data_IF_979451662361
#
_entry.id   IF_979451662361
#
_cell.length_a   1.000
_cell.length_b   1.000
_cell.length_c   1.000
_cell.angle_alpha   90.00
_cell.angle_beta   90.00
_cell.angle_gamma   90.00
#
_symmetry.space_group_name_H-M   'P 1'
#
loop_
_entity.id
_entity.type
_entity.pdbx_description
1 polymer ?
#
# COMPACT_ATOMS: atom_id res chain seq x y z
N UNK A 1 7.82 14.09 -2.76
CA UNK A 1 7.23 13.59 -1.73
C UNK A 1 6.68 14.73 -0.50
N UNK A 2 7.63 13.90 1.00
CA UNK A 2 6.87 14.77 1.74
C UNK A 2 7.08 16.79 1.90
N UNK A 3 8.10 17.02 1.05
CA UNK A 3 7.88 18.44 1.07
C UNK A 3 6.55 18.67 0.33
N UNK A 4 6.58 18.18 -1.04
CA UNK A 4 4.86 18.71 -1.81
C UNK A 4 4.24 18.48 -0.66
N UNK A 5 3.80 17.16 0.01
CA UNK A 5 3.01 17.05 0.59
C UNK A 5 2.77 18.31 1.91
N UNK A 6 3.93 18.59 2.34
CA UNK A 6 3.68 19.87 3.10
C UNK A 6 3.19 21.13 1.92
N UNK A 7 3.88 21.22 1.17
CA UNK A 7 3.26 22.62 0.37
C UNK A 7 2.00 22.43 -0.03
N UNK A 8 1.26 21.28 -0.45
CA UNK A 8 -0.33 21.10 -0.52
C UNK A 8 -1.01 21.15 0.61
N UNK A 9 -0.20 21.14 1.98
CA UNK A 9 -1.45 21.28 2.99
C UNK A 9 -1.17 22.62 3.37
N UNK A 10 -0.47 23.40 3.08
CA UNK A 10 -0.19 24.79 3.55
C UNK A 10 -0.95 25.71 2.37
N UNK A 11 -0.77 24.99 0.96
CA UNK A 11 -1.82 25.40 0.15
C UNK A 11 -3.69 25.87 0.76
N UNK A 12 -3.92 24.51 0.95
CA UNK A 12 -4.99 24.29 1.60
C UNK A 12 -5.68 25.02 2.96
N UNK A 13 -4.23 25.18 3.27
CA UNK A 13 -5.24 26.01 5.07
C UNK A 13 -4.86 24.79 5.97
N UNK A 14 -4.77 23.44 5.45
CA UNK A 14 -4.75 22.53 6.61
C UNK A 14 -3.63 22.25 7.70
N UNK A 15 -4.02 22.27 8.67
CA UNK A 15 -3.14 21.87 10.01
C UNK A 15 -2.50 20.29 9.95
N UNK A 16 -1.61 19.98 9.44
CA UNK A 16 -1.13 18.41 9.24
C UNK A 16 0.74 18.30 9.78
N UNK A 17 0.59 17.56 10.56
CA UNK A 17 1.93 16.87 11.09
C UNK A 17 2.83 15.90 9.91
N UNK A 18 3.68 16.49 9.35
CA UNK A 18 4.52 15.70 8.81
C UNK A 18 5.71 14.89 8.77
N UNK A 19 5.56 13.86 9.23
CA UNK A 19 6.82 12.94 9.75
C UNK A 19 7.28 12.08 8.55
N UNK A 20 9.10 12.35 8.49
CA UNK A 20 9.93 11.66 7.62
C UNK A 20 10.08 10.89 8.39
N UNK A 21 9.92 9.33 8.06
CA UNK A 21 10.72 7.97 8.81
C UNK A 21 10.08 6.40 8.40
N UNK A 22 10.62 5.76 8.94
CA UNK A 22 10.64 4.51 7.97
C UNK A 22 8.94 4.23 8.33
N UNK A 23 7.84 3.76 8.19
CA UNK A 23 6.26 3.35 8.17
C UNK A 23 6.01 1.83 9.38
N UNK A 24 7.51 1.22 9.69
CA UNK A 24 7.44 0.34 10.93
C UNK A 24 7.59 1.58 12.27
N UNK A 25 8.51 2.82 11.92
CA UNK A 25 8.67 3.60 13.85
C UNK A 25 7.44 4.76 13.53
N UNK A 26 6.57 3.90 14.33
CA UNK A 26 5.48 4.25 15.10
C UNK A 26 5.55 4.31 16.52
N UNK A 27 6.11 5.28 17.51
CA UNK A 27 6.17 5.20 18.74
C UNK A 27 5.54 5.62 19.07
N UNK A 28 3.88 5.78 18.78
CA UNK A 28 2.74 5.94 19.40
C UNK A 28 1.90 4.79 20.14
N UNK A 29 1.21 5.02 21.33
CA UNK A 29 0.63 4.02 22.21
C UNK A 29 -0.88 4.87 22.46
N UNK A 30 -1.86 4.14 21.73
CA UNK A 30 -3.40 4.13 21.88
C UNK A 30 -3.94 6.27 21.53
N UNK A 31 -3.07 6.44 20.73
CA UNK A 31 -3.11 8.21 20.33
C UNK A 31 -3.73 8.36 19.54
N UNK A 32 -4.12 7.54 18.08
CA UNK A 32 -4.99 7.45 17.03
C UNK A 32 -6.56 6.78 17.18
N UNK A 33 -7.66 7.84 16.52
CA UNK A 33 -8.87 7.09 16.08
C UNK A 33 -8.92 6.33 15.11
N UNK A 34 -7.87 6.42 14.31
CA UNK A 34 -8.32 5.62 13.00
C UNK A 34 -6.65 5.87 12.30
N UNK A 35 -6.26 4.68 11.12
CA UNK A 35 -5.26 4.59 10.74
C UNK A 35 -5.28 4.13 9.11
N UNK A 36 -4.45 4.99 8.34
CA UNK A 36 -4.57 4.66 6.40
C UNK A 36 -3.67 3.90 5.91
N UNK A 37 -3.58 2.94 5.68
CA UNK A 37 -2.37 2.54 4.76
C UNK A 37 -2.76 2.73 2.81
N UNK A 38 -2.30 3.66 2.30
CA UNK A 38 -3.40 3.79 0.86
C UNK A 38 -1.95 3.91 -0.06
N UNK A 39 -2.55 3.87 -1.48
CA UNK A 39 -1.45 3.75 -2.47
C UNK A 39 -0.46 2.65 -2.82
N UNK A 40 -0.95 1.23 -2.28
CA UNK A 40 0.11 0.16 -2.52
C UNK A 40 0.71 0.06 -1.28
N UNK A 41 1.46 1.13 -0.49
CA UNK A 41 2.17 1.06 0.11
C UNK A 41 2.61 -0.14 1.39
N UNK A 42 1.53 -0.95 1.55
CA UNK A 42 1.69 -2.07 2.19
C UNK A 42 2.22 -3.32 1.81
N UNK A 43 2.44 -3.09 0.16
CA UNK A 43 3.18 -4.06 -0.77
C UNK A 43 4.69 -3.83 -0.59
N UNK A 44 5.29 -2.31 -0.03
CA UNK A 44 6.77 -2.02 -0.18
C UNK A 44 7.78 -3.09 1.37
N UNK A 45 6.99 -3.81 2.15
CA UNK A 45 8.06 -4.63 3.37
C UNK A 45 7.72 -6.17 2.98
N UNK A 46 8.77 -6.93 3.26
CA UNK A 46 8.45 -8.37 3.24
C UNK A 46 7.73 -8.74 4.04
N UNK A 47 7.23 -10.31 4.52
CA UNK A 47 6.60 -10.37 5.67
C UNK A 47 7.04 -10.53 7.01
N UNK A 48 8.04 -10.01 7.54
CA UNK A 48 8.05 -9.82 8.83
C UNK A 48 8.36 -8.36 8.80
N UNK A 49 8.72 -7.67 7.72
CA UNK A 49 8.69 -5.87 8.07
C UNK A 49 7.22 -5.58 7.92
N UNK A 50 6.25 -6.36 7.37
CA UNK A 50 4.67 -6.29 7.37
C UNK A 50 4.41 -6.37 8.84
N UNK A 51 4.31 -7.38 9.47
CA UNK A 51 4.23 -7.66 10.99
C UNK A 51 4.97 -6.46 11.48
N UNK A 52 5.59 -6.61 11.81
CA UNK A 52 6.39 -5.02 12.57
C UNK A 52 5.48 -3.83 11.86
N UNK A 53 5.29 -3.94 11.30
CA UNK A 53 4.53 -2.76 10.55
C UNK A 53 2.96 -2.66 10.84
N UNK A 54 2.48 -3.89 11.07
CA UNK A 54 0.93 -3.67 11.33
C UNK A 54 1.03 -4.24 13.19
N UNK A 55 1.96 -4.72 13.52
CA UNK A 55 1.76 -4.38 15.10
C UNK A 55 1.70 -2.93 15.74
N UNK A 56 2.52 -2.07 14.66
CA UNK A 56 2.84 -0.71 15.51
C UNK A 56 1.67 -0.19 15.20
N UNK A 57 1.19 -0.15 13.69
CA UNK A 57 -0.53 0.41 13.84
C UNK A 57 -0.87 0.02 14.70
N UNK A 58 -1.29 -1.16 14.86
CA UNK A 58 -2.39 -1.90 16.07
C UNK A 58 -2.17 -0.77 17.55
N UNK A 59 -0.44 -0.72 17.81
CA UNK A 59 -0.35 -0.14 19.08
C UNK A 59 -0.73 1.12 18.83
N UNK A 60 -0.69 1.64 18.03
CA UNK A 60 -0.46 3.37 18.05
C UNK A 60 -2.41 3.68 17.77
N UNK A 61 -3.01 2.54 17.42
CA UNK A 61 -4.51 2.64 17.78
C UNK A 61 -5.31 2.82 18.88
N UNK A 62 -6.20 3.46 18.79
CA UNK A 62 -6.73 3.20 20.40
C UNK A 62 -7.62 1.99 20.37
N UNK A 63 -8.19 1.31 21.13
CA UNK A 63 -9.37 0.34 21.53
C UNK A 63 -10.54 0.26 20.36
N UNK A 64 -11.17 -0.32 19.35
CA UNK A 64 -12.10 0.26 18.77
C UNK A 64 -11.80 1.21 17.84
N UNK A 65 -10.81 1.31 17.39
CA UNK A 65 -10.25 2.36 16.28
C UNK A 65 -10.31 1.66 14.83
N UNK A 66 -10.17 2.05 14.28
CA UNK A 66 -10.63 1.84 12.49
C UNK A 66 -9.29 2.00 11.68
N UNK A 67 -8.52 0.41 10.82
CA UNK A 67 -7.48 0.67 10.18
C UNK A 67 -7.83 0.74 8.76
N UNK A 68 -7.85 1.29 7.69
CA UNK A 68 -8.21 1.44 6.08
C UNK A 68 -6.73 0.84 5.58
N UNK A 69 -6.88 -0.16 4.65
CA UNK A 69 -6.04 -0.30 3.50
C UNK A 69 -6.37 -0.06 2.16
N UNK A 70 -5.50 0.43 1.30
CA UNK A 70 -5.67 0.19 0.01
C UNK A 70 -4.67 0.09 -0.56
N UNK A 71 -4.49 -1.84 -1.07
CA UNK A 71 -3.31 -2.65 -1.67
C UNK A 71 -3.95 -2.94 -3.28
N UNK A 72 -3.48 -2.70 -4.17
CA UNK A 72 -3.58 -3.39 -5.10
C UNK A 72 -2.51 -4.78 -5.82
N UNK A 73 -1.65 -4.92 -4.58
CA UNK A 73 -1.03 -6.04 -5.05
C UNK A 73 -1.66 -7.47 -4.08
N UNK A 74 -2.67 -7.19 -3.69
CA UNK A 74 -3.42 -8.30 -3.49
C UNK A 74 -3.30 -9.81 -4.51
N UNK A 75 -2.75 -11.07 -3.89
CA UNK A 75 -2.85 -11.98 -5.11
C UNK A 75 -4.27 -12.10 -6.12
N UNK A 76 -5.22 -12.04 -5.34
CA UNK A 76 -6.63 -12.09 -6.06
C UNK A 76 -6.76 -11.28 -6.84
N UNK A 77 -5.98 -9.86 -6.51
CA UNK A 77 -6.09 -8.27 -7.55
C UNK A 77 -5.15 -8.80 -8.88
N UNK A 78 -3.69 -8.74 -8.08
CA UNK A 78 -2.32 -8.77 -9.14
C UNK A 78 -2.64 -9.81 -10.21
N UNK A 79 -2.47 -11.29 -9.89
CA UNK A 79 -2.01 -12.59 -10.80
C UNK A 79 -3.05 -12.26 -11.48
N UNK A 80 -4.34 -11.96 -11.24
CA UNK A 80 -5.49 -12.18 -12.50
C UNK A 80 -5.19 -11.51 -13.75
N UNK A 81 -4.34 -10.19 -13.70
CA UNK A 81 -4.57 -9.28 -14.82
C UNK A 81 -2.42 -8.65 -14.59
N UNK A 82 -1.71 -9.79 -14.49
CA UNK A 82 -0.32 -9.78 -14.00
C UNK A 82 -0.19 -9.04 -15.72
N UNK A 83 0.87 -8.31 -16.00
CA UNK A 83 1.63 -7.87 -17.42
C UNK A 83 3.18 -7.75 -17.01
N UNK A 84 3.96 -8.65 -17.94
CA UNK A 84 5.34 -8.48 -17.90
C UNK A 84 6.15 -7.20 -18.22
N UNK A 85 5.36 -6.49 -19.28
CA UNK A 85 5.16 -5.01 -19.48
C UNK A 85 4.01 -4.31 -20.12
N UNK A 86 4.29 -3.43 -19.31
CA UNK A 86 3.17 -2.50 -19.75
C UNK A 86 3.73 -0.53 -19.75
N UNK A 87 2.72 0.13 -20.93
CA UNK A 87 3.63 1.04 -21.14
C UNK A 87 2.83 2.45 -20.87
N UNK A 88 2.71 3.47 -20.39
CA UNK A 88 1.56 4.57 -20.61
C UNK A 88 2.82 5.60 -21.09
N UNK A 89 1.96 6.62 -21.38
CA UNK A 89 2.38 8.39 -22.01
C UNK A 89 1.74 9.37 -21.13
N UNK A 90 2.53 9.81 -20.44
CA UNK A 90 2.03 10.77 -19.17
C UNK A 90 2.80 11.70 -19.84
N UNK A 91 2.31 13.07 -20.78
CA UNK A 91 3.02 14.21 -21.49
C UNK A 91 3.82 13.81 -22.13
N UNK A 92 5.01 14.93 -21.93
CA UNK A 92 6.02 14.11 -22.98
C UNK A 92 7.13 13.03 -21.97
N UNK A 93 6.59 12.21 -21.67
CA UNK A 93 7.41 10.94 -20.85
C UNK A 93 6.26 9.66 -20.96
N UNK A 94 7.48 9.09 -22.14
CA UNK A 94 7.23 7.76 -22.05
C UNK A 94 7.50 6.82 -20.96
N UNK A 95 6.77 5.89 -20.32
CA UNK A 95 6.87 5.39 -19.01
C UNK A 95 6.73 3.79 -19.76
N UNK A 96 7.78 2.90 -19.00
CA UNK A 96 7.05 1.46 -19.54
C UNK A 96 7.62 0.97 -18.23
N UNK A 97 6.55 0.37 -18.02
CA UNK A 97 7.01 -0.87 -16.64
C UNK A 97 7.22 -2.38 -17.30
N UNK A 98 8.34 -2.72 -16.37
CA UNK A 98 9.28 -4.58 -16.95
C UNK A 98 8.68 -5.39 -15.38
N UNK A 99 7.61 -5.86 -15.36
CA UNK A 99 7.70 -6.71 -13.98
C UNK A 99 7.83 -8.31 -14.11
N UNK A 100 8.85 -8.66 -13.13
CA UNK A 100 9.09 -9.95 -12.69
C UNK A 100 8.49 -10.72 -11.60
N UNK A 101 7.76 -11.69 -11.94
CA UNK A 101 7.05 -12.09 -10.80
C UNK A 101 8.36 -13.06 -10.04
N UNK A 102 8.73 -13.18 -8.94
CA UNK A 102 9.35 -14.12 -8.07
C UNK A 102 8.82 -14.54 -7.05
N UNK A 103 8.81 -16.40 -7.80
CA UNK A 103 7.79 -16.91 -7.45
C UNK A 103 7.57 -17.64 -6.15
N UNK A 104 9.11 -17.71 -5.35
CA UNK A 104 9.67 -18.38 -4.08
C UNK A 104 8.99 -17.31 -3.48
N UNK A 105 9.40 -16.24 -3.56
CA UNK A 105 9.32 -14.96 -2.56
C UNK A 105 7.84 -14.48 -2.56
N UNK A 106 7.14 -14.62 -3.80
CA UNK A 106 5.95 -13.80 -4.10
C UNK A 106 6.14 -12.39 -4.21
N UNK A 107 6.89 -11.76 -4.67
CA UNK A 107 7.38 -10.20 -5.01
C UNK A 107 7.60 -10.13 -6.35
N UNK A 108 6.84 -9.18 -6.93
CA UNK A 108 6.65 -8.09 -8.28
C UNK A 108 8.21 -7.17 -8.23
N UNK A 109 9.13 -7.92 -9.01
CA UNK A 109 10.59 -6.79 -9.21
C UNK A 109 9.93 -5.88 -10.26
N UNK A 110 9.71 -4.64 -10.42
CA UNK A 110 9.30 -3.82 -11.25
C UNK A 110 10.25 -2.50 -11.73
N UNK A 111 10.95 -2.89 -13.01
CA UNK A 111 11.93 -1.81 -13.35
C UNK A 111 10.78 -0.71 -14.45
N UNK A 112 11.22 0.20 -13.86
CA UNK A 112 10.36 1.89 -13.88
C UNK A 112 11.64 2.25 -14.83
N UNK A 113 11.02 2.61 -16.52
CA UNK A 113 12.07 3.36 -17.20
C UNK A 113 11.44 4.44 -17.85
N UNK A 114 11.73 5.66 -17.12
CA UNK A 114 11.29 7.00 -17.50
C UNK A 114 11.54 7.57 -19.03
N UNK A 115 11.28 7.83 -20.27
CA UNK A 115 11.92 7.94 -21.36
C UNK A 115 11.35 9.80 -21.71
N UNK A 116 12.35 10.21 -21.59
CA UNK A 116 12.04 11.86 -21.80
C UNK A 116 13.05 12.69 -22.66
N UNK A 117 12.92 13.10 -24.04
CA UNK A 117 13.49 13.63 -25.15
C UNK A 117 14.41 12.68 -25.58
N UNK A 118 14.52 11.44 -25.72
CA UNK A 118 15.53 10.59 -25.38
C UNK A 118 16.60 9.96 -24.54
N UNK A 119 16.54 10.49 -23.40
CA UNK A 119 16.92 10.59 -22.07
C UNK A 119 16.22 9.26 -21.01
N UNK A 120 16.84 8.22 -20.66
CA UNK A 120 16.23 7.46 -20.23
C UNK A 120 16.79 6.93 -18.69
N UNK A 121 15.79 7.14 -17.73
CA UNK A 121 15.83 6.88 -16.47
C UNK A 121 15.38 5.84 -15.39
N UNK A 122 15.75 5.20 -15.11
CA UNK A 122 15.61 3.55 -14.88
C UNK A 122 15.64 3.46 -13.16
N UNK A 123 14.47 2.97 -12.80
CA UNK A 123 14.47 2.91 -11.34
C UNK A 123 13.73 1.63 -10.89
N UNK A 124 13.85 1.24 -9.91
CA UNK A 124 13.78 -0.60 -9.58
C UNK A 124 12.86 -0.13 -8.31
N UNK A 125 11.60 -1.14 -8.20
CA UNK A 125 10.84 -1.14 -7.13
C UNK A 125 10.29 -2.69 -6.81
N UNK A 126 10.33 -2.79 -5.32
CA UNK A 126 9.89 -4.54 -4.92
C UNK A 126 8.56 -4.16 -4.81
N UNK A 127 7.69 -4.97 -4.94
CA UNK A 127 6.12 -5.27 -3.99
C UNK A 127 5.81 -6.77 -3.72
N UNK A 128 5.76 -6.85 -2.64
CA UNK A 128 5.02 -8.14 -2.14
C UNK A 128 4.23 -8.05 -2.77
N UNK A 129 3.82 -9.46 -2.95
CA UNK A 129 2.28 -10.16 -3.07
C UNK A 129 1.88 -10.76 -2.18
N UNK A 130 1.04 -10.63 -1.15
CA UNK A 130 -0.24 -11.62 -0.38
C UNK A 130 -1.37 -11.85 -0.64
N UNK A 131 -1.70 -13.04 -0.71
CA UNK A 131 -2.74 -13.54 -0.71
C UNK A 131 -4.02 -12.99 0.53
N UNK A 132 -5.23 -12.49 0.25
CA UNK A 132 -6.30 -11.77 1.11
C UNK A 132 -6.23 -12.52 2.52
N UNK A 133 -6.42 -13.67 2.85
CA UNK A 133 -6.24 -14.49 4.05
C UNK A 133 -4.66 -14.26 4.58
N UNK A 134 -3.65 -13.73 3.57
CA UNK A 134 -2.24 -13.71 5.04
C UNK A 134 -2.38 -11.87 5.47
N UNK A 135 -2.62 -11.13 4.28
CA UNK A 135 -3.16 -9.76 4.84
C UNK A 135 -4.04 -10.09 6.22
N UNK A 136 -5.34 -10.85 5.70
CA UNK A 136 -6.59 -10.83 7.36
C UNK A 136 -5.15 -11.48 8.46
N UNK A 137 -4.41 -12.33 8.18
CA UNK A 137 -3.96 -13.13 9.30
C UNK A 137 -2.89 -12.06 10.17
N UNK A 138 -2.06 -11.55 9.03
CA UNK A 138 -1.48 -9.89 10.03
C UNK A 138 -1.71 -8.96 10.39
N UNK A 139 -3.27 -8.41 10.15
CA UNK A 139 -4.00 -8.13 11.27
C UNK A 139 -4.70 -8.58 12.03
N UNK A 140 -4.95 -9.88 11.94
CA UNK A 140 -5.66 -10.80 13.17
C UNK A 140 -4.73 -10.90 14.09
N UNK A 141 -3.11 -11.51 14.30
CA UNK A 141 -2.34 -11.02 14.91
C UNK A 141 -1.66 -9.93 15.49
N UNK A 142 -1.94 -9.21 15.20
CA UNK A 142 -1.76 -7.61 15.71
C UNK A 142 -3.45 -6.92 16.61
N UNK A 143 -4.11 -8.08 16.59
CA UNK A 143 -5.50 -7.62 17.27
C UNK A 143 -6.47 -6.38 16.32
N UNK A 144 -6.56 -6.56 15.06
CA UNK A 144 -7.02 -5.80 14.30
C UNK A 144 -8.01 -7.02 13.33
N UNK A 145 -8.87 -6.93 13.64
CA UNK A 145 -10.33 -7.62 13.06
C UNK A 145 -11.03 -6.90 11.77
N UNK A 146 -10.91 -7.74 10.54
CA UNK A 146 -11.30 -7.80 9.64
C UNK A 146 -12.89 -7.30 9.67
N UNK A 147 -13.37 -5.90 9.20
CA UNK A 147 -14.91 -5.76 9.31
C UNK A 147 -15.32 -6.03 7.62
N UNK A 148 -14.78 -5.85 6.60
CA UNK A 148 -14.95 -5.66 5.58
C UNK A 148 -14.09 -5.91 4.23
N UNK A 149 -14.24 -6.19 3.16
CA UNK A 149 -13.37 -6.34 1.95
C UNK A 149 -14.22 -5.68 0.49
N UNK A 150 -13.71 -4.75 0.31
CA UNK A 150 -14.50 -3.78 -0.86
C UNK A 150 -13.45 -3.75 -2.19
N UNK A 151 -13.40 -3.31 -3.16
CA UNK A 151 -12.93 -3.25 -4.70
C UNK A 151 -13.20 -1.65 -4.60
N UNK A 152 -13.45 -0.55 -3.91
CA UNK A 152 -13.78 0.41 -3.73
C UNK A 152 -13.98 1.24 -2.42
N UNK A 153 -13.90 2.58 -3.15
CA UNK A 153 -14.13 3.16 -0.95
C UNK A 153 -15.61 3.71 -1.50
N UNK A 154 -16.30 3.16 -2.32
CA UNK A 154 -17.83 3.38 -1.99
C UNK A 154 -18.21 2.04 -1.56
N UNK A 155 -17.75 0.85 -0.90
CA UNK A 155 -17.95 -0.05 -0.22
C UNK A 155 -18.54 -1.36 -0.98
N UNK A 156 -18.14 -0.97 -2.67
CA UNK A 156 -18.64 -2.27 -3.48
C UNK A 156 -17.77 -3.69 -2.92
N UNK A 157 -18.56 -4.84 -3.09
CA UNK A 157 -18.09 -6.02 -2.46
C UNK A 157 -16.50 -6.61 -3.44
N UNK A 158 -15.87 -6.99 -2.74
CA UNK A 158 -14.75 -7.12 -3.31
C UNK A 158 -14.85 -8.44 -3.84
N UNK A 159 -14.23 -8.93 -4.95
CA UNK A 159 -14.10 -9.74 -5.86
C UNK A 159 -13.01 -10.28 -6.52
N UNK A 160 -12.46 -11.23 -7.02
CA UNK A 160 -11.77 -12.20 -8.02
C UNK A 160 -11.49 -11.43 -8.89
N UNK A 161 -9.90 -10.60 -9.03
CA UNK A 161 -9.82 -9.53 -10.01
C UNK A 161 -10.08 -8.57 -9.70
N UNK A 162 -10.94 -8.18 -8.88
CA UNK A 162 -10.96 -6.78 -8.34
C UNK A 162 -10.13 -5.91 -8.95
N UNK A 163 -9.24 -4.49 -9.19
CA UNK A 163 -8.17 -3.62 -9.50
C UNK A 163 -7.69 -3.60 -8.58
N UNK A 164 -8.12 -3.37 -6.98
CA UNK A 164 -7.53 -3.34 -6.38
C UNK A 164 -8.22 -3.79 -4.64
N UNK A 165 -7.87 -3.94 -3.59
CA UNK A 165 -8.25 -4.66 -2.12
C UNK A 165 -8.47 -3.25 -1.47
N UNK A 166 -9.62 -3.11 -1.06
CA UNK A 166 -9.95 -1.97 -0.14
C UNK A 166 -10.27 -2.77 1.23
N UNK A 167 -9.45 -2.94 2.52
CA UNK A 167 -9.78 -3.90 3.56
C UNK A 167 -9.78 -2.32 4.52
N UNK A 168 -11.13 -2.87 5.57
CA UNK A 168 -11.37 -2.31 6.84
C UNK A 168 -10.99 -3.20 8.02
N UNK A 169 -10.74 -2.73 9.04
CA UNK A 169 -10.50 -3.34 10.23
C UNK A 169 -10.81 -2.92 11.19
N UNK A 170 -10.87 -3.41 12.47
CA UNK A 170 -11.08 -2.87 13.98
C UNK A 170 -9.88 -3.29 14.94
N UNK A 171 -9.66 -2.40 15.70
CA UNK A 171 -8.33 -3.15 16.68
C UNK A 171 -9.70 -3.52 17.91
N UNK A 172 -10.03 -4.29 18.07
CA UNK A 172 -9.96 -5.35 19.42
C UNK A 172 -9.81 -4.42 21.14
#
# INVERSE_FOLDING_TARGET
>A
MIQEARAGAAGAGLAIEWRHADMRDLPWESEFDAGFCFGNSFGFLDADGTREFVQGVSRALKPGARFALDYGMAAECILPRFQAREWAQVGDILFLEQNRYHEAESCIETAYNFVRHGETQTRTGLHWVYTVREIRQFLLDAGLETQGLYRSLGGDPFELGSPCLFLLAQKA
#
